data_IF_386953366024
#
_entry.id   IF_386953366024
#
_cell.length_a   1.000
_cell.length_b   1.000
_cell.length_c   1.000
_cell.angle_alpha   90.00
_cell.angle_beta   90.00
_cell.angle_gamma   90.00
#
_symmetry.space_group_name_H-M   'P 1'
#
loop_
_entity.id
_entity.type
_entity.pdbx_description
1 polymer ?
#
# COMPACT_ATOMS: atom_id res chain seq x y z
N UNK A 1 -15.93 11.21 1.57
CA UNK A 1 -14.51 11.22 1.07
C UNK A 1 -13.37 9.80 0.94
N UNK A 2 -13.30 9.83 -0.62
CA UNK A 2 -12.67 8.27 -1.02
C UNK A 2 -11.63 8.47 -0.08
N UNK A 3 -10.54 7.36 0.32
CA UNK A 3 -8.97 7.33 0.69
C UNK A 3 -8.45 6.93 -0.40
N UNK A 4 -7.17 8.09 -0.41
CA UNK A 4 -6.23 7.83 -1.51
C UNK A 4 -4.93 7.97 -0.71
N UNK A 5 -4.29 6.12 -0.82
CA UNK A 5 -3.01 5.64 -0.35
C UNK A 5 -2.01 5.44 -1.75
N UNK A 6 -0.59 5.51 -1.16
CA UNK A 6 -0.18 5.19 -2.14
C UNK A 6 1.57 4.67 -0.89
N UNK A 7 1.22 3.76 -0.13
CA UNK A 7 2.54 3.72 0.60
C UNK A 7 3.13 2.17 0.33
N UNK A 8 4.42 2.59 0.29
CA UNK A 8 5.66 1.58 0.85
C UNK A 8 6.15 1.46 2.21
N UNK A 9 5.90 0.41 3.10
CA UNK A 9 6.32 -0.15 4.15
C UNK A 9 7.28 -1.11 4.31
N UNK A 10 8.11 -0.63 4.71
CA UNK A 10 9.70 -1.49 5.05
C UNK A 10 10.05 -1.71 6.74
N UNK A 11 9.47 -3.06 6.60
CA UNK A 11 9.67 -3.34 8.36
C UNK A 11 11.02 -3.78 8.44
N UNK A 12 11.61 -3.72 10.13
CA UNK A 12 12.80 -4.14 11.20
C UNK A 12 13.99 -3.49 9.84
N UNK A 13 14.04 -2.09 9.69
CA UNK A 13 14.55 -1.16 8.68
C UNK A 13 15.23 -0.78 9.26
N UNK A 14 16.89 -1.16 9.61
CA UNK A 14 17.75 -0.42 10.43
C UNK A 14 18.94 -0.23 9.40
N UNK A 15 17.95 1.31 9.07
CA UNK A 15 18.43 2.28 8.30
C UNK A 15 18.71 3.58 8.90
N UNK A 16 19.83 4.21 8.85
CA UNK A 16 20.24 5.45 9.54
C UNK A 16 19.64 6.67 8.38
N UNK A 17 20.20 6.43 7.29
CA UNK A 17 20.58 7.98 6.82
C UNK A 17 18.84 7.88 5.58
N UNK A 18 18.33 8.15 5.79
CA UNK A 18 16.78 8.10 5.01
C UNK A 18 16.91 9.54 4.02
N UNK A 19 17.70 10.45 4.50
CA UNK A 19 17.56 11.42 2.84
C UNK A 19 18.41 10.72 1.93
N UNK A 20 19.26 9.49 1.57
CA UNK A 20 20.11 9.28 0.77
C UNK A 20 19.47 7.70 0.09
N UNK A 21 17.94 7.59 0.93
CA UNK A 21 17.45 6.16 0.09
C UNK A 21 16.91 6.72 -1.28
N UNK A 22 16.11 8.21 -1.97
CA UNK A 22 15.86 8.19 -3.14
C UNK A 22 16.70 7.75 -3.78
N UNK A 23 18.11 7.99 -3.81
CA UNK A 23 19.08 7.59 -4.68
C UNK A 23 19.34 6.29 -4.64
N UNK A 24 19.61 5.68 -3.49
CA UNK A 24 20.29 3.95 -3.23
C UNK A 24 19.04 3.13 -4.23
N UNK A 25 17.49 3.97 -4.09
CA UNK A 25 17.24 3.26 -4.59
C UNK A 25 17.04 3.26 -6.05
N UNK A 26 17.43 4.14 -6.54
CA UNK A 26 17.79 4.67 -7.86
C UNK A 26 16.27 5.49 -8.71
N UNK A 27 15.94 6.28 -7.60
CA UNK A 27 15.02 7.23 -8.15
C UNK A 27 15.20 8.62 -8.39
N UNK A 28 16.61 8.98 -8.42
CA UNK A 28 17.68 9.84 -8.78
C UNK A 28 18.04 10.39 -7.26
N UNK A 29 18.89 11.89 -7.64
CA UNK A 29 19.21 12.89 -6.61
C UNK A 29 17.95 14.08 -6.30
N UNK A 30 17.23 13.68 -5.16
CA UNK A 30 16.24 14.43 -4.82
C UNK A 30 16.35 14.98 -3.54
N UNK A 31 16.17 16.48 -3.30
CA UNK A 31 16.60 17.20 -2.20
C UNK A 31 15.51 17.34 -1.14
N UNK A 32 15.69 17.42 -0.13
CA UNK A 32 14.74 17.76 1.08
C UNK A 32 13.68 19.24 1.17
N UNK A 33 12.63 19.30 0.80
CA UNK A 33 11.98 20.58 1.20
C UNK A 33 10.69 21.10 2.26
N UNK A 34 10.72 19.71 3.10
CA UNK A 34 9.22 20.03 3.81
C UNK A 34 9.23 19.00 4.41
N UNK A 35 8.81 19.09 6.02
CA UNK A 35 8.08 17.95 6.38
C UNK A 35 6.29 17.54 6.17
N UNK A 36 6.05 17.30 6.15
CA UNK A 36 4.24 16.71 5.60
C UNK A 36 3.88 15.42 6.83
N UNK A 37 2.57 15.67 6.70
CA UNK A 37 1.77 14.83 7.32
C UNK A 37 1.79 13.64 6.18
N UNK A 38 1.61 12.19 6.61
CA UNK A 38 1.43 10.79 5.56
C UNK A 38 -0.12 11.04 4.99
N UNK A 39 -0.57 11.88 5.46
CA UNK A 39 -1.64 12.26 4.92
C UNK A 39 -1.67 13.07 3.56
N UNK A 40 -1.14 14.25 4.53
CA UNK A 40 -0.91 15.41 2.63
C UNK A 40 0.01 14.85 1.92
N UNK A 41 1.08 13.93 2.02
CA UNK A 41 1.92 13.05 1.17
C UNK A 41 1.33 12.66 0.54
N UNK A 42 -0.06 11.66 0.64
CA UNK A 42 -0.56 11.57 -0.61
C UNK A 42 -1.34 11.97 -1.68
N UNK A 43 -1.34 12.95 -1.49
CA UNK A 43 -1.51 14.46 -2.44
C UNK A 43 -0.29 15.54 -3.33
N UNK A 44 0.68 14.92 -2.83
CA UNK A 44 1.82 15.85 -3.78
C UNK A 44 2.19 14.61 -4.69
N UNK A 45 2.15 15.52 -6.29
CA UNK A 45 2.01 15.16 -7.50
C UNK A 45 3.24 14.70 -7.89
N UNK A 46 4.28 15.12 -7.13
CA UNK A 46 5.94 15.06 -7.43
C UNK A 46 6.70 14.40 -6.58
N UNK A 47 7.98 14.08 -6.92
CA UNK A 47 8.66 13.54 -5.78
C UNK A 47 8.31 12.27 -4.75
N UNK A 48 9.06 12.39 -3.73
CA UNK A 48 8.09 10.84 -3.00
C UNK A 48 8.95 11.56 -0.88
N UNK A 49 7.84 10.71 -0.17
CA UNK A 49 8.14 11.74 1.34
C UNK A 49 8.12 10.42 1.73
N UNK A 50 9.64 10.40 2.67
CA UNK A 50 9.88 9.30 3.24
C UNK A 50 9.91 9.40 4.93
N UNK A 51 9.40 8.27 5.51
CA UNK A 51 9.61 9.01 7.40
C UNK A 51 9.86 7.74 8.26
N UNK A 52 10.24 7.65 9.30
CA UNK A 52 10.77 6.23 10.11
C UNK A 52 9.08 6.38 11.09
N UNK A 53 8.17 5.08 11.49
CA UNK A 53 7.28 4.69 12.66
C UNK A 53 8.12 3.41 12.95
N UNK A 54 8.13 3.93 14.33
CA UNK A 54 8.73 2.56 15.17
C UNK A 54 10.20 2.20 14.45
N UNK A 55 10.02 1.04 13.78
CA UNK A 55 11.67 0.00 13.41
C UNK A 55 11.15 0.27 11.88
N UNK A 56 9.96 0.76 11.52
CA UNK A 56 9.02 1.04 9.80
C UNK A 56 10.45 2.21 9.31
N UNK A 57 10.24 1.92 7.65
CA UNK A 57 10.64 3.26 6.89
C UNK A 57 9.04 3.01 6.31
N UNK A 58 8.32 4.40 6.32
CA UNK A 58 7.22 4.57 5.35
C UNK A 58 8.34 5.73 4.16
N UNK A 59 7.56 4.81 2.99
CA UNK A 59 7.47 6.02 1.86
C UNK A 59 6.24 6.11 1.19
N UNK A 60 5.74 7.62 1.14
CA UNK A 60 4.57 7.60 -0.26
C UNK A 60 5.23 8.06 -1.02
N UNK A 61 5.08 7.32 -2.33
CA UNK A 61 5.44 7.70 -3.44
C UNK A 61 4.35 7.14 -4.69
N UNK A 62 3.62 7.68 -5.23
CA UNK A 62 2.63 6.80 -6.38
C UNK A 62 3.67 6.14 -7.28
N UNK A 63 4.35 6.77 -8.16
CA UNK A 63 5.50 6.55 -9.35
C UNK A 63 6.08 4.94 -8.34
N UNK A 64 6.42 5.09 -7.82
CA UNK A 64 7.07 4.04 -6.34
C UNK A 64 5.91 2.91 -6.78
N UNK A 65 5.16 3.06 -5.81
CA UNK A 65 3.95 1.43 -5.49
C UNK A 65 3.48 1.25 -6.86
N UNK A 66 3.07 1.85 -8.27
CA UNK A 66 2.81 1.42 -9.11
C UNK A 66 4.32 0.62 -9.87
N UNK A 67 5.65 1.39 -10.27
CA UNK A 67 6.44 0.39 -10.52
C UNK A 67 6.68 -0.81 -9.49
N UNK A 68 6.59 -1.14 -8.13
CA UNK A 68 6.56 -2.48 -7.76
C UNK A 68 5.82 -3.18 -7.77
N UNK A 69 4.09 -2.61 -7.80
CA UNK A 69 3.28 -3.66 -8.65
C UNK A 69 2.88 -4.28 -9.60
N UNK A 70 3.70 -3.25 -10.81
CA UNK A 70 3.65 -3.83 -11.89
C UNK A 70 4.56 -4.47 -12.25
N UNK A 71 5.66 -3.91 -12.49
CA UNK A 71 7.11 -4.61 -12.51
C UNK A 71 7.96 -5.62 -11.72
N UNK A 72 7.73 -7.05 -12.48
CA UNK A 72 8.63 -8.19 -11.10
C UNK A 72 9.94 -8.05 -10.98
N UNK A 73 10.57 -7.27 -12.18
CA UNK A 73 12.29 -6.84 -12.24
C UNK A 73 12.84 -5.66 -12.47
N UNK A 74 11.71 -5.04 -11.71
CA UNK A 74 12.30 -3.32 -11.16
C UNK A 74 13.42 -3.21 -11.00
N UNK A 75 14.29 -2.41 -11.47
CA UNK A 75 16.08 -2.07 -10.94
C UNK A 75 15.63 -1.01 -9.53
N UNK A 76 14.32 -0.93 -9.72
CA UNK A 76 13.90 -0.21 -7.94
C UNK A 76 14.00 -1.31 -6.61
N UNK A 77 13.22 -2.04 -7.20
CA UNK A 77 12.43 -3.34 -6.22
C UNK A 77 13.98 -3.99 -6.26
N UNK A 78 14.81 -4.44 -6.87
CA UNK A 78 16.20 -5.18 -6.86
C UNK A 78 16.77 -4.46 -6.20
N UNK A 79 17.07 -3.02 -6.22
CA UNK A 79 17.76 -1.88 -4.99
C UNK A 79 17.48 -2.17 -3.77
N UNK A 80 15.80 -2.03 -3.20
CA UNK A 80 15.28 -2.04 -2.23
C UNK A 80 15.36 -3.81 -1.35
N UNK A 81 15.49 -4.71 -2.14
CA UNK A 81 15.87 -6.15 -1.36
C UNK A 81 17.40 -6.05 -1.32
N UNK A 82 17.73 -5.29 -1.94
CA UNK A 82 19.69 -5.23 -1.18
C UNK A 82 20.06 -4.49 -0.60
N UNK A 83 18.67 -3.57 -0.16
CA UNK A 83 19.12 -2.59 1.20
C UNK A 83 18.64 -3.17 2.37
N UNK A 84 17.09 -4.04 1.86
CA UNK A 84 16.46 -4.28 3.01
C UNK A 84 16.33 -5.76 3.03
N UNK A 85 17.23 -6.60 2.71
CA UNK A 85 17.36 -8.50 2.52
C UNK A 85 16.76 -9.42 3.43
N UNK A 86 16.15 -8.38 4.81
CA UNK A 86 15.32 -9.50 5.83
C UNK A 86 14.43 -8.69 6.01
N UNK A 87 13.90 -7.65 5.40
CA UNK A 87 12.87 -6.69 5.70
C UNK A 87 11.54 -7.73 4.95
N UNK A 88 10.26 -7.37 5.72
CA UNK A 88 8.73 -7.41 4.85
C UNK A 88 8.57 -5.87 4.02
N UNK A 89 8.36 -6.09 2.96
CA UNK A 89 7.81 -4.68 2.41
C UNK A 89 6.54 -4.39 2.06
N UNK A 90 5.94 -4.19 2.25
CA UNK A 90 4.11 -4.32 1.95
C UNK A 90 4.60 -2.78 0.84
N UNK A 91 3.27 -3.11 0.08
CA UNK A 91 3.10 -1.82 -1.25
C UNK A 91 1.67 -1.96 -1.44
N UNK A 92 1.10 -0.64 -0.64
CA UNK A 92 -0.48 -0.90 -0.72
C UNK A 92 -0.97 0.56 -1.25
N UNK A 93 -1.63 0.20 -1.90
CA UNK A 93 -2.71 1.34 -3.12
C UNK A 93 -4.34 1.40 -2.81
N UNK A 94 -5.16 2.50 -2.62
CA UNK A 94 -6.23 2.19 -2.66
C UNK A 94 -6.65 3.36 -3.17
N UNK A 95 -7.48 3.60 -3.73
CA UNK A 95 -8.48 4.92 -4.83
C UNK A 95 -8.78 4.80 -5.83
N UNK A 96 -8.46 5.02 -6.86
CA UNK A 96 -8.42 4.76 -8.30
C UNK A 96 -8.00 3.37 -8.66
N UNK A 97 -7.04 2.60 -7.75
CA UNK A 97 -6.68 1.08 -7.82
C UNK A 97 -6.34 0.89 -6.35
N UNK A 98 -7.15 -0.31 -6.63
CA UNK A 98 -7.08 -1.05 -5.28
C UNK A 98 -5.86 -2.53 -5.66
N UNK A 99 -4.79 -2.16 -5.21
CA UNK A 99 -3.50 -3.18 -4.52
C UNK A 99 -3.06 -3.34 -3.48
N UNK A 100 -2.63 -4.39 -3.62
CA UNK A 100 -1.19 -4.70 -2.38
C UNK A 100 -0.32 -5.89 -3.26
N UNK A 101 1.16 -5.34 -2.43
CA UNK A 101 1.82 -6.65 -2.64
C UNK A 101 2.91 -6.72 -1.37
N UNK A 102 2.66 -7.92 -0.88
CA UNK A 102 3.51 -8.29 0.36
C UNK A 102 4.86 -8.93 -0.55
N UNK A 103 6.23 -8.37 0.22
CA UNK A 103 7.29 -9.42 -0.36
C UNK A 103 8.02 -9.66 1.11
N UNK A 104 8.71 -10.25 1.63
CA UNK A 104 9.31 -11.01 2.27
C UNK A 104 10.27 -11.63 2.21
N UNK A 105 11.96 -11.21 2.82
CA UNK A 105 12.85 -11.91 2.11
C UNK A 105 13.41 -11.93 0.96
N UNK A 106 12.73 -11.03 -0.02
CA UNK A 106 13.69 -10.82 -1.41
C UNK A 106 12.56 -11.83 -2.05
N UNK A 107 11.29 -12.03 -1.58
CA UNK A 107 10.49 -13.28 -2.19
C UNK A 107 8.77 -12.69 -2.37
N UNK A 108 8.18 -12.37 -3.31
CA UNK A 108 6.70 -11.93 -3.56
C UNK A 108 5.70 -13.05 -3.19
N UNK A 109 5.43 -12.71 -1.98
CA UNK A 109 4.45 -13.96 -1.11
C UNK A 109 2.91 -14.06 -2.11
N UNK A 110 2.90 -12.53 -2.23
CA UNK A 110 1.04 -11.83 -2.69
C UNK A 110 1.56 -10.56 -3.06
N UNK A 111 0.49 -10.76 -4.19
CA UNK A 111 0.14 -9.11 -5.14
C UNK A 111 -1.20 -9.76 -6.15
N UNK A 112 -2.10 -8.50 -5.42
CA UNK A 112 -3.14 -8.50 -6.03
C UNK A 112 -3.04 -6.87 -6.60
N UNK A 113 -4.05 -6.73 -7.88
CA UNK A 113 -4.54 -5.18 -8.25
C UNK A 113 -5.79 -5.32 -8.90
N UNK A 114 -6.44 -4.71 -8.50
CA UNK A 114 -7.49 -4.62 -9.07
C UNK A 114 -8.11 -3.16 -8.99
N UNK A 115 -9.19 -2.54 -10.53
CA UNK A 115 -9.48 -1.68 -10.61
C UNK A 115 -10.77 -1.37 -11.81
N UNK A 116 -11.56 -0.60 -11.68
CA UNK A 116 -12.88 -0.34 -12.66
C UNK A 116 -12.93 -2.17 -12.74
N UNK A 117 -13.69 -2.37 -11.75
CA UNK A 117 -13.89 -4.18 -11.40
C UNK A 117 -13.32 -5.23 -11.90
N UNK A 118 -12.07 -4.83 -12.61
CA UNK A 118 -10.48 -6.23 -13.50
C UNK A 118 -10.14 -6.19 -12.82
N UNK A 119 -9.90 -7.36 -12.46
CA UNK A 119 -8.24 -7.79 -11.90
C UNK A 119 -7.50 -7.99 -12.80
N UNK A 120 -6.55 -7.11 -12.71
CA UNK A 120 -4.67 -6.47 -13.69
C UNK A 120 -3.97 -8.13 -12.86
N UNK A 121 -3.91 -7.98 -11.73
CA UNK A 121 -2.85 -9.12 -11.34
C UNK A 121 -3.59 -10.02 -9.86
N UNK A 122 -3.23 -11.40 -10.05
CA UNK A 122 -3.64 -11.67 -8.90
C UNK A 122 -2.44 -13.30 -9.10
N UNK A 123 -1.87 -12.90 -8.09
CA UNK A 123 -0.84 -14.29 -7.63
C UNK A 123 -0.66 -14.44 -6.54
N UNK A 124 0.12 -15.59 -5.89
CA UNK A 124 0.48 -15.58 -4.75
C UNK A 124 -1.05 -16.54 -3.48
N UNK A 125 -0.38 -16.81 -2.46
CA UNK A 125 -2.07 -17.37 -1.70
C UNK A 125 -2.62 -16.03 -1.23
N UNK A 126 -4.02 -15.87 -1.18
CA UNK A 126 -4.52 -15.05 -0.46
C UNK A 126 -4.17 -15.41 1.11
N UNK A 127 -4.02 -13.45 1.19
CA UNK A 127 -3.51 -13.15 3.00
C UNK A 127 -4.91 -13.44 4.09
N UNK A 128 -4.26 -13.41 5.36
CA UNK A 128 -5.39 -13.50 6.08
C UNK A 128 -6.45 -12.57 6.48
N UNK A 129 -5.97 -11.34 5.92
CA UNK A 129 -6.80 -9.73 5.81
C UNK A 129 -7.56 -9.83 3.94
N UNK A 130 -7.07 -10.46 3.52
CA UNK A 130 -7.75 -10.65 2.57
C UNK A 130 -9.30 -11.58 2.51
N UNK A 131 -8.84 -12.74 3.29
CA UNK A 131 -10.21 -13.91 3.72
C UNK A 131 -10.97 -13.10 4.76
N UNK A 132 -10.50 -12.19 5.83
CA UNK A 132 -11.30 -11.62 6.42
C UNK A 132 -12.09 -10.92 5.93
N UNK A 133 -11.75 -9.90 4.70
CA UNK A 133 -12.20 -8.77 4.40
C UNK A 133 -13.60 -9.38 3.35
N UNK A 134 -13.33 -10.94 2.80
CA UNK A 134 -14.19 -11.28 1.63
C UNK A 134 -15.78 -11.89 2.95
N UNK A 135 -14.75 -12.74 3.79
CA UNK A 135 -16.00 -13.22 4.62
C UNK A 135 -17.28 -11.93 5.22
N UNK A 136 -16.24 -10.73 5.40
CA UNK A 136 -17.08 -9.48 6.36
C UNK A 136 -17.75 -9.20 5.32
N UNK A 137 -17.64 -8.64 4.24
CA UNK A 137 -18.48 -8.42 3.23
C UNK A 137 -19.53 -9.34 2.37
N UNK A 138 -19.05 -10.64 2.20
CA UNK A 138 -20.25 -11.83 2.13
C UNK A 138 -21.05 -12.06 2.93
N UNK A 139 -20.93 -12.14 4.35
CA UNK A 139 -21.88 -12.14 5.67
C UNK A 139 -22.42 -10.80 5.72
N UNK A 140 -22.38 -9.63 4.98
CA UNK A 140 -23.20 -8.42 5.00
C UNK A 140 -24.48 -8.22 4.55
N UNK A 141 -25.86 -9.16 5.07
CA UNK A 141 -26.52 -9.02 4.12
C UNK A 141 -27.44 -7.87 3.50
N UNK A 142 -26.82 -6.23 4.31
CA UNK A 142 -27.24 -5.47 3.31
C UNK A 142 -26.46 -4.59 2.64
N UNK A 143 -25.02 -4.83 2.43
CA UNK A 143 -24.21 -4.85 1.62
C UNK A 143 -24.45 -5.68 0.48
N UNK A 144 -24.62 -7.04 0.41
CA UNK A 144 -24.94 -7.50 -0.51
C UNK A 144 -26.08 -7.81 -1.36
N UNK A 145 -27.18 -6.75 -0.66
CA UNK A 145 -28.17 -7.05 -1.40
C UNK A 145 -28.35 -5.69 -2.09
N UNK A 146 -27.94 -4.65 -1.53
CA UNK A 146 -27.76 -3.22 -2.50
C UNK A 146 -26.38 -3.50 -3.63
N UNK A 147 -25.36 -5.02 -3.42
CA UNK A 147 -24.58 -5.05 -4.74
C UNK A 147 -25.55 -5.43 -5.48
N UNK A 148 -26.16 -7.06 -5.52
CA UNK A 148 -27.19 -7.48 -6.13
C UNK A 148 -28.01 -6.73 -7.03
N UNK A 149 -28.79 -5.62 -6.27
CA UNK A 149 -29.88 -4.38 -6.82
C UNK A 149 -28.99 -4.05 -7.93
N UNK A 150 -27.74 -3.35 -7.58
CA UNK A 150 -27.50 -2.25 -8.07
C UNK A 150 -26.30 -2.87 -9.69
N UNK A 151 -26.08 -3.84 -9.34
CA UNK A 151 -24.69 -4.67 -10.41
C UNK A 151 -24.95 -6.22 -10.06
N UNK A 152 -25.61 -6.83 -10.37
CA UNK A 152 -26.17 -8.45 -10.51
C UNK A 152 -25.53 -8.78 -11.50
N UNK A 153 -25.27 -8.57 -12.43
CA UNK A 153 -24.31 -9.00 -13.71
C UNK A 153 -22.46 -9.24 -13.05
N UNK A 154 -22.21 -8.08 -11.93
CA UNK A 154 -20.81 -8.15 -11.55
C UNK A 154 -21.01 -8.52 -10.51
N UNK A 155 -21.39 -8.75 -9.77
CA UNK A 155 -21.78 -8.93 -8.22
C UNK A 155 -20.14 -9.58 -7.75
N UNK A 156 -19.65 -10.48 -8.49
CA UNK A 156 -18.28 -10.96 -7.99
C UNK A 156 -17.14 -10.14 -7.97
N UNK A 157 -17.65 -9.39 -9.01
CA UNK A 157 -16.69 -8.26 -9.95
C UNK A 157 -16.49 -6.81 -8.58
N UNK A 158 -17.33 -6.59 -8.25
CA UNK A 158 -17.91 -5.56 -7.58
C UNK A 158 -17.63 -6.15 -5.59
N UNK A 159 -17.85 -7.18 -5.69
CA UNK A 159 -17.20 -7.92 -3.94
C UNK A 159 -15.84 -7.83 -4.40
N UNK A 160 -14.89 -8.17 -5.19
CA UNK A 160 -13.53 -8.30 -5.26
C UNK A 160 -13.16 -6.79 -5.05
N UNK A 161 -13.62 -6.07 -5.79
CA UNK A 161 -12.96 -4.54 -5.44
C UNK A 161 -13.23 -3.97 -4.18
N UNK A 162 -14.26 -4.04 -3.62
CA UNK A 162 -14.51 -3.62 -1.83
C UNK A 162 -13.13 -4.99 -1.27
N UNK A 163 -13.52 -5.97 -1.26
CA UNK A 163 -12.53 -6.47 -0.60
C UNK A 163 -11.16 -6.17 -0.70
N UNK A 164 -10.30 -5.83 -2.01
CA UNK A 164 -9.34 -5.35 -2.35
C UNK A 164 -8.94 -4.02 -1.61
N UNK A 165 -10.13 -3.40 -1.67
CA UNK A 165 -10.11 -1.82 -0.73
C UNK A 165 -9.63 -2.69 0.58
N UNK A 166 -11.04 -3.65 0.96
CA UNK A 166 -11.07 -3.45 2.44
C UNK A 166 -9.67 -4.60 3.02
N UNK A 167 -9.07 -5.10 2.20
CA UNK A 167 -7.81 -6.10 2.54
C UNK A 167 -6.57 -4.96 2.69
N UNK A 168 -6.43 -3.63 1.96
CA UNK A 168 -5.35 -2.21 2.32
C UNK A 168 -5.52 -1.90 3.52
N UNK A 169 -6.79 -1.86 4.20
CA UNK A 169 -7.24 -1.03 5.18
C UNK A 169 -6.51 -1.92 6.51
N UNK A 170 -7.30 -3.59 6.34
CA UNK A 170 -6.63 -4.59 7.51
C UNK A 170 -4.99 -4.76 7.23
N UNK A 171 -4.93 -4.54 5.88
CA UNK A 171 -2.76 -4.53 5.81
C UNK A 171 -2.27 -3.18 6.85
N UNK A 172 -2.95 -2.43 6.72
CA UNK A 172 -2.80 -0.96 7.43
C UNK A 172 -2.27 -0.98 9.32
N UNK A 173 -3.56 -1.91 9.66
CA UNK A 173 -3.78 -2.48 10.87
C UNK A 173 -2.40 -3.11 11.33
N UNK A 174 -1.88 -3.67 10.77
CA UNK A 174 -0.51 -4.76 10.94
C UNK A 174 0.24 -4.10 10.75
N UNK A 175 0.38 -3.23 10.43
CA UNK A 175 1.70 -2.12 9.82
C UNK A 175 1.73 -0.50 11.01
N UNK A 176 0.37 -0.02 11.39
CA UNK A 176 0.49 0.89 12.11
C UNK A 176 -0.55 0.27 13.60
N UNK A 177 -0.65 -0.55 13.99
CA UNK A 177 -1.57 -0.81 14.88
C UNK A 177 -2.46 -0.83 14.97
N UNK A 178 -3.35 -0.03 14.09
CA UNK A 178 -5.08 0.58 13.41
C UNK A 178 -5.19 0.63 12.13
N UNK A 179 -6.20 0.39 12.02
CA UNK A 179 -6.82 0.51 10.05
C UNK A 179 -6.28 2.44 10.35
N UNK A 180 -6.32 2.97 9.24
CA UNK A 180 -6.10 3.93 8.57
C UNK A 180 -7.69 4.89 8.53
N UNK A 181 -9.01 4.08 8.45
CA UNK A 181 -10.26 4.49 8.19
C UNK A 181 -10.95 4.00 9.91
N UNK A 182 -10.42 3.67 10.66
CA UNK A 182 -10.90 3.84 12.54
C UNK A 182 -10.36 5.34 12.51
N UNK A 183 -11.69 5.59 13.45
CA UNK A 183 -11.66 6.79 14.15
C UNK A 183 -10.34 6.82 15.17
N UNK A 184 -9.82 7.86 15.50
CA UNK A 184 -8.70 8.44 16.14
C UNK A 184 -7.48 7.62 16.09
N UNK A 185 -7.13 6.83 14.24
CA UNK A 185 -6.28 6.35 13.77
C UNK A 185 -4.77 7.23 13.97
N UNK A 186 -3.62 7.06 14.91
CA UNK A 186 -2.78 7.45 15.03
C UNK A 186 -1.47 7.50 13.66
N UNK A 187 -2.18 7.12 12.96
CA UNK A 187 -1.34 7.32 11.49
C UNK A 187 -1.56 8.48 10.56
N UNK A 188 -2.56 9.77 11.01
CA UNK A 188 -2.26 11.11 10.58
C UNK A 188 -1.38 12.21 11.27
N UNK A 189 -0.87 11.12 12.18
CA UNK A 189 0.46 11.78 12.95
C UNK A 189 2.03 11.43 12.53
N UNK A 190 1.72 10.87 11.53
CA UNK A 190 3.22 9.98 11.03
C UNK A 190 3.96 11.71 10.35
N UNK A 191 4.59 11.85 10.53
CA UNK A 191 5.46 13.16 10.14
C UNK A 191 6.60 12.77 8.89
N UNK A 192 6.41 12.61 7.92
CA UNK A 192 7.11 12.57 6.67
C UNK A 192 8.21 13.61 6.06
N UNK A 193 9.30 13.44 5.43
CA UNK A 193 10.42 14.20 4.77
C UNK A 193 9.96 14.12 3.51
N UNK A 194 9.53 15.31 3.04
CA UNK A 194 9.41 15.61 1.20
C UNK A 194 10.65 15.80 0.96
N UNK A 195 10.83 15.06 -0.54
CA UNK A 195 11.95 14.85 -1.68
C UNK A 195 11.46 15.11 -2.84
N UNK A 196 12.11 16.19 -3.36
CA UNK A 196 11.78 16.84 -4.88
C UNK A 196 12.83 17.25 -5.74
#
# INVERSE_FOLDING_TARGET
MSWKIYLVVITNAVYSNLAELPEKIGVGHLNPKKEVSIMEAQYLDKGMSIGKYEDKIIIVSSPLVFDLLEKKDSEVRNKLFKIFPKSEIAVLTTGYVNGYSIIKDGITLRTYVIADLKSFVNYGQKLAEEIEAYNEISSDKDLMNMIREESPEDLEAVINENVGESTVFKLTKRYFNQRIDEEGSAFENIILTHYE
#
